data_IF_155569846003
#
_entry.id   IF_155569846003
#
_cell.length_a   1.000
_cell.length_b   1.000
_cell.length_c   1.000
_cell.angle_alpha   90.00
_cell.angle_beta   90.00
_cell.angle_gamma   90.00
#
_symmetry.space_group_name_H-M   'P 1'
#
loop_
_entity.id
_entity.type
_entity.pdbx_description
1 polymer ?
#
# COMPACT_ATOMS: atom_id res chain seq x y z
N UNK A 1 -26.17 -8.86 -1.04
CA UNK A 1 -24.56 -9.16 -1.39
C UNK A 1 -23.90 -8.29 -0.92
N UNK A 2 -22.61 -8.01 -0.28
CA UNK A 2 -21.90 -6.57 -0.04
C UNK A 2 -21.81 -5.82 -1.93
N UNK A 3 -21.74 -4.50 -1.30
CA UNK A 3 -21.17 -3.77 -2.67
C UNK A 3 -19.55 -3.81 -2.28
N UNK A 4 -19.11 -3.97 -3.82
CA UNK A 4 -17.53 -4.07 -3.82
C UNK A 4 -16.60 -2.40 -3.07
N UNK A 5 -15.48 -2.79 -2.59
CA UNK A 5 -14.87 -1.84 -2.68
C UNK A 5 -13.84 -1.54 -3.54
N UNK A 6 -13.76 0.31 -3.27
CA UNK A 6 -12.96 0.57 -4.59
C UNK A 6 -11.70 -0.33 -4.43
N UNK A 7 -11.29 -0.73 -3.83
CA UNK A 7 -10.36 -1.97 -4.23
C UNK A 7 -10.59 -3.22 -4.61
N UNK A 8 -11.46 -3.71 -4.18
CA UNK A 8 -12.17 -4.65 -5.30
C UNK A 8 -12.87 -3.98 -6.84
N UNK A 9 -13.07 -2.75 -7.03
CA UNK A 9 -13.24 -2.19 -8.00
C UNK A 9 -11.96 -2.10 -9.44
N UNK A 10 -10.40 -2.29 -8.29
CA UNK A 10 -9.29 -1.27 -9.05
C UNK A 10 -8.60 -3.41 -9.44
N UNK A 11 -9.01 -4.29 -8.55
CA UNK A 11 -8.59 -5.25 -9.11
C UNK A 11 -9.19 -5.87 -10.20
N UNK A 12 -10.08 -5.75 -10.25
CA UNK A 12 -10.99 -6.08 -11.08
C UNK A 12 -11.49 -5.35 -12.35
N UNK A 13 -10.74 -4.28 -12.19
CA UNK A 13 -9.87 -3.41 -13.62
C UNK A 13 -11.40 -3.11 -14.31
N UNK A 14 -12.24 -2.40 -13.07
CA UNK A 14 -14.01 -1.65 -13.18
C UNK A 14 -12.86 0.08 -13.07
N UNK A 15 -11.92 0.16 -12.35
CA UNK A 15 -11.60 1.62 -12.22
C UNK A 15 -9.63 1.26 -12.10
N UNK A 16 -9.14 2.60 -12.77
CA UNK A 16 -7.34 2.34 -13.06
C UNK A 16 -6.78 2.67 -11.38
N UNK A 17 -6.13 1.53 -11.65
CA UNK A 17 -5.11 1.45 -10.68
C UNK A 17 -3.63 1.13 -11.27
N UNK A 18 -2.55 1.98 -10.53
CA UNK A 18 -0.86 1.26 -10.68
C UNK A 18 -0.68 0.41 -9.78
N UNK A 19 -0.13 -0.77 -10.33
CA UNK A 19 0.11 -1.71 -9.70
C UNK A 19 1.59 -1.70 -10.03
N UNK A 20 2.09 -2.04 -8.37
CA UNK A 20 3.71 -2.92 -8.17
C UNK A 20 3.58 -4.27 -8.44
N UNK A 21 2.61 -5.47 -7.82
CA UNK A 21 2.85 -6.52 -7.76
C UNK A 21 1.40 -7.28 -7.30
N UNK A 22 1.37 -8.38 -8.25
CA UNK A 22 0.24 -9.31 -8.21
C UNK A 22 0.13 -10.72 -7.71
N UNK A 23 -0.46 -11.07 -7.02
CA UNK A 23 -0.31 -12.78 -7.41
C UNK A 23 -1.71 -13.54 -6.60
N UNK A 24 -1.89 -14.40 -6.29
CA UNK A 24 -3.09 -15.59 -6.43
C UNK A 24 -3.86 -14.90 -4.82
N UNK A 25 -2.96 -14.08 -4.75
CA UNK A 25 -3.59 -14.31 -2.92
C UNK A 25 -3.80 -12.13 -2.47
N UNK A 26 -2.75 -11.17 -3.44
CA UNK A 26 -3.02 -9.91 -3.64
C UNK A 26 -2.58 -9.18 -4.41
N UNK A 27 -2.53 -7.86 -4.10
CA UNK A 27 -2.36 -6.99 -4.98
C UNK A 27 -1.12 -5.78 -4.31
N UNK A 28 -0.52 -5.00 -5.23
CA UNK A 28 0.28 -3.77 -4.36
C UNK A 28 0.01 -3.00 -5.40
N UNK A 29 -0.92 -1.75 -4.77
CA UNK A 29 -0.71 -0.36 -5.57
C UNK A 29 -0.31 0.50 -4.93
N UNK A 30 -0.16 1.57 -6.22
CA UNK A 30 0.13 2.99 -5.72
C UNK A 30 -0.70 3.75 -4.75
N UNK A 31 -0.72 4.27 -3.78
CA UNK A 31 -1.61 4.95 -3.16
C UNK A 31 -2.06 6.38 -3.93
N UNK A 32 -3.40 6.44 -4.33
CA UNK A 32 -3.66 8.20 -5.14
C UNK A 32 -3.53 8.97 -4.68
N UNK A 33 -3.89 9.08 -3.12
CA UNK A 33 -3.63 9.73 -2.23
C UNK A 33 -2.82 9.58 -0.83
N UNK A 34 -1.79 9.65 -1.57
CA UNK A 34 -0.25 9.20 -0.66
C UNK A 34 -0.08 10.74 0.44
N UNK A 35 0.55 10.00 1.70
CA UNK A 35 0.94 11.26 2.48
C UNK A 35 2.53 11.73 2.44
N UNK A 36 3.04 10.12 1.97
CA UNK A 36 4.27 10.58 0.76
C UNK A 36 4.87 10.10 -0.20
N UNK A 37 5.64 10.90 -1.21
CA UNK A 37 5.99 9.64 -2.32
C UNK A 37 6.24 8.63 -2.03
N UNK A 38 6.09 7.39 -2.75
CA UNK A 38 6.26 6.03 -3.08
C UNK A 38 5.03 5.55 -2.26
N UNK A 39 4.33 5.91 -1.43
CA UNK A 39 3.82 5.37 -0.63
C UNK A 39 2.45 4.51 -1.70
N UNK A 40 2.69 2.99 -0.69
CA UNK A 40 2.15 1.91 -1.48
C UNK A 40 0.84 0.92 -0.31
N UNK A 41 0.32 0.04 -1.22
CA UNK A 41 -0.79 -0.72 -0.30
C UNK A 41 -0.74 -1.86 -0.89
N UNK A 42 -0.37 -2.64 0.37
CA UNK A 42 -0.85 -4.70 -0.32
C UNK A 42 -1.78 -4.37 0.51
N UNK A 43 -2.99 -5.52 -0.07
CA UNK A 43 -4.44 -5.50 -0.36
C UNK A 43 -4.55 -7.01 -0.98
N UNK A 44 -5.40 -7.53 0.33
CA UNK A 44 -6.05 -9.24 -0.31
C UNK A 44 -6.89 -9.13 -1.52
N UNK A 45 -6.67 -10.13 -2.44
CA UNK A 45 -8.08 -9.82 -3.12
C UNK A 45 -9.45 -10.59 -2.94
N UNK A 46 -9.01 -11.13 -1.55
CA UNK A 46 -10.70 -11.40 -0.55
C UNK A 46 -10.97 -9.87 0.43
N UNK A 47 -12.09 -9.38 0.06
CA UNK A 47 -12.72 -7.80 0.81
C UNK A 47 -12.91 -8.15 2.00
N UNK A 48 -12.23 -8.71 3.37
CA UNK A 48 -12.49 -8.63 4.54
C UNK A 48 -11.75 -7.25 5.01
N UNK A 49 -12.83 -6.92 6.03
CA UNK A 49 -12.74 -5.77 6.58
C UNK A 49 -11.73 -5.47 7.38
N UNK A 50 -11.85 -6.33 8.55
CA UNK A 50 -11.18 -6.62 9.53
C UNK A 50 -9.62 -7.40 9.70
N UNK A 51 -8.74 -6.79 10.11
CA UNK A 51 -7.47 -7.61 9.99
C UNK A 51 -7.14 -8.89 10.88
N UNK A 52 -7.91 -8.77 11.98
CA UNK A 52 -7.59 -9.68 12.69
C UNK A 52 -8.47 -11.03 12.31
N UNK A 53 -9.31 -10.93 11.80
CA UNK A 53 -10.61 -11.68 10.69
C UNK A 53 -10.13 -12.32 9.92
N UNK A 54 -8.74 -12.00 9.43
CA UNK A 54 -8.08 -12.91 7.78
C UNK A 54 -7.73 -14.09 8.01
N UNK A 55 -7.33 -15.27 7.71
CA UNK A 55 -6.91 -16.46 7.69
C UNK A 55 -5.62 -16.31 8.14
N UNK A 56 -5.02 -16.67 8.87
CA UNK A 56 -3.41 -16.44 9.28
C UNK A 56 -2.75 -16.41 8.16
N UNK A 57 -2.79 -17.88 7.56
CA UNK A 57 -1.68 -18.23 5.81
C UNK A 57 -1.67 -16.70 5.65
N UNK A 58 -2.99 -16.18 5.13
CA UNK A 58 -2.74 -14.82 3.97
C UNK A 58 -2.46 -13.99 4.54
N UNK A 59 -2.58 -13.13 6.15
CA UNK A 59 -1.94 -12.35 6.87
C UNK A 59 -0.71 -12.51 6.61
N UNK A 60 0.08 -13.71 6.67
CA UNK A 60 1.31 -13.72 6.66
C UNK A 60 1.28 -13.47 5.50
N UNK A 61 0.84 -13.60 4.56
CA UNK A 61 1.43 -13.77 2.82
C UNK A 61 1.48 -12.13 2.57
N UNK A 62 0.70 -11.30 3.55
CA UNK A 62 0.88 -9.87 2.92
C UNK A 62 1.75 -9.30 3.61
N UNK A 63 2.34 -9.81 4.94
CA UNK A 63 3.30 -9.15 5.55
C UNK A 63 4.54 -9.68 4.76
N UNK A 64 4.48 -10.79 4.25
CA UNK A 64 6.18 -11.19 3.47
C UNK A 64 5.98 -10.56 1.90
N UNK A 65 4.72 -10.02 1.61
CA UNK A 65 4.89 -9.63 0.39
C UNK A 65 5.85 -7.82 0.96
N UNK A 66 5.03 -7.39 1.75
CA UNK A 66 5.11 -5.93 2.53
C UNK A 66 6.45 -5.90 2.62
N UNK A 67 7.00 -6.56 3.50
CA UNK A 67 8.89 -6.73 3.85
C UNK A 67 9.25 -6.60 2.12
N UNK A 68 9.33 -7.36 1.42
CA UNK A 68 9.55 -7.28 0.11
C UNK A 68 9.53 -5.79 -0.59
N UNK A 69 8.42 -5.19 -0.46
CA UNK A 69 7.74 -4.09 -0.70
C UNK A 69 8.72 -3.04 -0.31
N UNK A 70 9.00 -2.95 1.24
CA UNK A 70 9.47 -2.47 2.31
C UNK A 70 10.90 -2.04 1.64
N UNK A 71 11.74 -2.64 1.29
CA UNK A 71 12.87 -3.00 1.00
C UNK A 71 13.36 -2.06 -0.50
N UNK A 72 12.56 -2.68 -1.45
CA UNK A 72 12.31 -1.78 -2.84
C UNK A 72 12.06 -0.32 -2.69
N UNK A 73 11.42 -0.47 -2.09
CA UNK A 73 10.47 1.29 -1.23
C UNK A 73 12.09 2.25 -1.06
N UNK A 74 12.30 1.55 0.06
CA UNK A 74 13.88 1.91 0.60
C UNK A 74 14.87 2.24 -0.47
N UNK A 75 15.37 1.26 -1.27
CA UNK A 75 15.97 1.42 -2.03
C UNK A 75 15.44 2.54 -3.10
N UNK A 76 14.22 2.48 -3.41
CA UNK A 76 13.90 3.48 -4.62
C UNK A 76 13.75 4.75 -4.46
N UNK A 77 13.36 5.21 -3.26
CA UNK A 77 13.39 6.68 -2.42
C UNK A 77 14.41 6.97 -1.45
N UNK A 78 15.54 6.14 -1.39
CA UNK A 78 16.32 6.36 -0.52
C UNK A 78 16.06 6.85 0.84
N UNK A 79 14.98 5.73 1.47
CA UNK A 79 14.49 6.13 2.76
C UNK A 79 14.90 4.85 4.07
N UNK A 80 14.87 5.66 4.69
CA UNK A 80 16.00 5.08 5.99
C UNK A 80 15.02 3.87 5.96
N UNK A 81 13.66 3.63 6.57
CA UNK A 81 12.61 2.36 6.96
C UNK A 81 11.58 3.12 6.14
N UNK A 82 10.55 1.90 5.60
CA UNK A 82 9.42 2.38 5.29
C UNK A 82 8.30 1.37 6.69
N UNK A 83 7.34 2.67 7.19
CA UNK A 83 6.37 2.25 8.22
C UNK A 83 5.28 1.28 7.84
N UNK A 84 4.77 0.45 8.73
CA UNK A 84 3.16 -0.27 8.05
C UNK A 84 1.98 0.66 8.76
N UNK A 85 1.09 0.37 8.59
CA UNK A 85 -0.32 0.25 9.12
C UNK A 85 -1.33 -0.07 8.43
N UNK A 86 -2.21 -0.21 9.47
CA UNK A 86 -3.18 -1.36 8.75
C UNK A 86 -4.92 -0.57 9.73
N UNK A 87 -5.25 -0.12 9.30
CA UNK A 87 -6.33 0.15 9.77
C UNK A 87 -7.84 0.33 9.70
N UNK A 88 -8.42 0.35 8.07
CA UNK A 88 -9.36 -0.37 7.54
C UNK A 88 -11.19 0.71 7.32
N UNK A 89 -11.02 1.70 8.22
CA UNK A 89 -12.17 2.29 8.69
C UNK A 89 -13.03 3.01 7.35
N UNK A 90 -12.00 3.83 6.82
CA UNK A 90 -12.49 4.58 5.72
C UNK A 90 -12.76 3.76 4.31
N UNK A 91 -12.30 2.42 4.35
CA UNK A 91 -12.45 1.69 3.38
C UNK A 91 -12.20 0.19 3.88
N UNK A 92 -13.52 -0.60 4.04
CA UNK A 92 -13.82 -1.87 5.09
C UNK A 92 -12.91 -2.85 3.35
N UNK A 93 -12.28 -2.89 3.94
CA UNK A 93 -11.26 -3.79 2.59
C UNK A 93 -9.75 -3.73 3.35
N UNK A 94 -9.10 -4.88 4.24
CA UNK A 94 -8.11 -4.85 4.51
C UNK A 94 -6.66 -4.05 3.17
N UNK A 95 -6.26 -3.02 4.00
CA UNK A 95 -4.90 -2.67 3.06
C UNK A 95 -3.77 -2.44 4.16
N UNK A 96 -2.62 -2.95 3.64
CA UNK A 96 -1.43 -2.81 4.94
C UNK A 96 -1.13 -1.56 3.41
N UNK A 97 -0.85 -0.60 4.23
CA UNK A 97 -0.40 1.08 3.72
C UNK A 97 1.23 1.14 4.29
N UNK A 98 1.85 1.09 3.64
CA UNK A 98 3.74 1.57 3.35
C UNK A 98 3.96 2.99 3.09
N UNK A 99 4.54 3.48 3.86
CA UNK A 99 5.40 5.20 4.11
C UNK A 99 6.51 4.88 4.26
N UNK A 100 7.53 5.02 3.09
CA UNK A 100 9.31 4.80 2.60
C UNK A 100 8.88 6.19 3.70
N UNK A 101 9.85 6.35 4.51
CA UNK A 101 10.25 7.49 5.30
C UNK A 101 11.44 7.54 5.77
N UNK A 102 12.23 8.93 6.07
CA UNK A 102 13.54 9.10 6.56
C UNK A 102 13.21 9.54 8.25
N UNK A 103 14.42 9.43 9.04
CA UNK A 103 14.75 10.07 10.19
C UNK A 103 13.85 10.96 10.82
N UNK A 104 13.25 11.98 9.46
CA UNK A 104 13.26 13.12 10.27
C UNK A 104 11.84 13.08 10.04
N UNK A 105 11.16 12.32 9.42
CA UNK A 105 9.71 11.64 9.16
C UNK A 105 9.45 10.71 9.69
N UNK A 106 10.26 10.48 10.94
CA UNK A 106 9.85 9.20 11.61
C UNK A 106 8.85 8.91 13.03
N UNK A 107 8.30 8.02 13.25
CA UNK A 107 6.74 7.65 14.41
C UNK A 107 6.48 8.73 14.74
N UNK A 108 7.34 9.63 15.31
CA UNK A 108 6.98 11.23 16.31
C UNK A 108 6.12 11.99 15.10
N UNK A 109 6.81 12.06 14.03
CA UNK A 109 5.93 12.89 12.77
C UNK A 109 5.12 11.89 11.92
N UNK A 110 4.92 11.22 12.19
CA UNK A 110 3.87 9.72 11.09
C UNK A 110 2.62 10.12 11.54
N UNK A 111 1.82 10.92 13.11
CA UNK A 111 0.32 11.47 12.57
C UNK A 111 0.65 12.44 11.74
N UNK A 112 1.40 13.43 11.87
CA UNK A 112 1.22 14.78 11.14
C UNK A 112 1.57 14.06 9.04
N UNK A 113 2.22 13.49 9.07
CA UNK A 113 2.48 12.81 7.79
C UNK A 113 1.40 12.14 7.29
N UNK A 114 0.35 11.04 8.04
CA UNK A 114 -0.64 10.65 7.60
C UNK A 114 -1.64 11.34 7.88
N UNK A 115 -1.99 12.71 8.42
CA UNK A 115 -2.90 13.79 8.62
C UNK A 115 -3.04 14.84 6.98
N UNK A 116 -1.76 14.70 5.93
CA UNK A 116 -1.32 15.29 5.18
C UNK A 116 -1.20 14.29 3.70
N UNK A 117 -2.34 14.83 2.68
CA UNK A 117 -2.13 14.06 1.87
C UNK A 117 -2.42 15.04 0.69
N UNK A 118 -1.89 14.25 -0.59
CA UNK A 118 -2.14 14.94 -1.81
C UNK A 118 -2.77 14.37 -2.63
N UNK A 119 -3.08 14.64 -4.13
CA UNK A 119 -3.23 13.82 -4.83
C UNK A 119 -2.00 13.51 -5.90
N UNK A 120 -2.04 12.13 -6.01
CA UNK A 120 -0.96 11.89 -6.62
C UNK A 120 -1.01 12.13 -7.73
N UNK A 121 -0.47 12.46 -9.05
CA UNK A 121 -0.94 12.51 -10.73
C UNK A 121 -0.49 10.51 -11.15
N UNK A 122 -1.57 10.17 -12.03
CA UNK A 122 -0.74 8.88 -12.78
C UNK A 122 0.66 8.57 -13.06
N UNK A 123 0.78 9.66 -13.92
CA UNK A 123 2.28 10.01 -14.03
C UNK A 123 3.16 9.43 -12.69
N UNK A 124 2.66 10.88 -11.93
CA UNK A 124 4.19 9.86 -10.31
C UNK A 124 4.00 8.71 -10.06
N UNK A 125 2.58 8.53 -9.72
CA UNK A 125 2.37 6.62 -9.62
C UNK A 125 3.43 5.49 -10.33
N UNK A 126 2.87 5.82 -11.87
CA UNK A 126 3.52 4.75 -12.77
C UNK A 126 5.01 4.92 -12.47
N UNK A 127 5.68 6.04 -12.57
CA UNK A 127 6.77 6.31 -12.26
C UNK A 127 7.54 6.23 -10.68
N UNK A 128 6.61 6.10 -9.77
CA UNK A 128 7.44 5.45 -8.57
C UNK A 128 7.31 3.96 -8.74
N UNK A 129 5.90 3.70 -9.23
CA UNK A 129 5.96 2.12 -9.22
C UNK A 129 7.04 1.15 -9.90
N UNK A 130 7.39 1.75 -10.98
CA UNK A 130 8.25 1.63 -11.79
C UNK A 130 10.01 1.52 -11.05
N UNK A 131 10.09 2.31 -10.03
CA UNK A 131 11.13 2.72 -9.61
C UNK A 131 11.47 1.30 -8.11
N UNK A 132 10.07 1.02 -7.68
CA UNK A 132 9.76 0.10 -6.87
C UNK A 132 10.14 -1.41 -7.99
N UNK A 133 9.76 -1.20 -9.04
CA UNK A 133 9.31 -2.72 -9.41
C UNK A 133 11.11 -3.03 -10.11
N UNK A 134 11.37 -2.16 -9.94
CA UNK A 134 13.13 -1.95 -10.61
C UNK A 134 14.52 -2.72 -9.30
N UNK A 135 13.66 -2.72 -7.93
CA UNK A 135 14.00 -2.63 -6.86
C UNK A 135 13.69 -4.00 -6.34
N UNK A 136 13.11 -4.88 -6.79
CA UNK A 136 12.06 -5.83 -6.54
C UNK A 136 13.03 -7.03 -6.73
#
# INVERSE_FOLDING_TARGET
MSEKTIFSKIIDGEIPGVFVHQDEHCVVLMDAFPSVPGQSMVIPLTPVSYFANLDPDLAAHLIQVAQRVARASDTAFNTSRTCLVIEGYQVPHVHVILYPITQESSITGLNDVRGSTYEATLEEREANASKIKAAL
#
